data_IF_982059526509
#
_entry.id   IF_982059526509
#
_cell.length_a   1.000
_cell.length_b   1.000
_cell.length_c   1.000
_cell.angle_alpha   90.00
_cell.angle_beta   90.00
_cell.angle_gamma   90.00
#
_symmetry.space_group_name_H-M   'P 1'
#
loop_
_entity.id
_entity.type
_entity.pdbx_description
1 polymer ?
#
# COMPACT_ATOMS: atom_id res chain seq x y z
N UNK A 1 2.74 24.27 -2.11
CA UNK A 1 1.13 23.57 -1.20
C UNK A 1 1.17 22.51 -0.60
N UNK A 2 1.10 20.94 -1.48
CA UNK A 2 0.81 19.65 -0.96
C UNK A 2 2.33 19.18 -0.08
N UNK A 3 3.85 19.63 -0.88
CA UNK A 3 4.87 19.15 -0.10
C UNK A 3 5.37 19.64 1.41
N UNK A 4 4.45 20.85 1.28
CA UNK A 4 4.44 21.57 2.66
C UNK A 4 3.55 21.03 3.87
N UNK A 5 2.34 20.33 3.25
CA UNK A 5 1.08 19.44 3.89
C UNK A 5 2.00 17.76 4.91
N UNK A 6 2.43 16.98 3.68
CA UNK A 6 3.60 16.28 4.22
C UNK A 6 4.51 16.29 4.86
N UNK A 7 5.21 17.34 4.53
CA UNK A 7 6.17 18.18 5.53
C UNK A 7 5.67 18.27 6.94
N UNK A 8 4.33 18.64 6.98
CA UNK A 8 3.49 19.01 8.19
C UNK A 8 3.15 18.17 9.43
N UNK A 9 2.55 17.27 8.66
CA UNK A 9 3.02 15.82 9.68
C UNK A 9 3.63 15.01 9.65
N UNK A 10 4.53 15.14 9.16
CA UNK A 10 6.17 14.33 9.12
C UNK A 10 7.22 15.22 9.61
N UNK A 11 6.82 16.08 9.76
CA UNK A 11 7.76 17.58 9.53
C UNK A 11 9.13 17.39 11.01
N UNK A 12 8.71 16.79 11.89
CA UNK A 12 9.34 15.62 12.74
C UNK A 12 10.19 14.74 12.30
N UNK A 13 9.55 14.20 11.19
CA UNK A 13 9.87 12.05 11.29
C UNK A 13 11.37 12.49 10.68
N UNK A 14 12.21 11.84 11.40
CA UNK A 14 13.52 11.67 10.95
C UNK A 14 14.04 10.70 10.83
N UNK A 15 13.35 9.44 10.80
CA UNK A 15 13.67 8.41 10.72
C UNK A 15 13.03 7.14 11.03
N UNK A 16 12.79 5.96 10.45
CA UNK A 16 11.49 4.58 10.69
C UNK A 16 12.84 3.61 10.63
N UNK A 17 12.23 2.83 11.41
CA UNK A 17 12.42 1.36 11.32
C UNK A 17 11.66 0.94 10.71
N UNK A 18 11.98 -0.35 9.86
CA UNK A 18 10.61 -1.35 9.47
C UNK A 18 11.04 -2.64 10.23
N UNK A 19 10.28 -3.55 10.52
CA UNK A 19 10.64 -4.99 10.82
C UNK A 19 9.66 -5.32 9.56
N UNK A 20 10.77 -6.41 8.66
CA UNK A 20 9.97 -7.04 7.87
C UNK A 20 10.43 -5.84 6.27
N UNK A 21 11.33 -5.63 6.33
CA UNK A 21 11.48 -4.45 5.44
C UNK A 21 11.22 -4.99 3.91
N UNK A 22 11.85 -6.36 3.88
CA UNK A 22 12.38 -6.85 2.01
C UNK A 22 10.33 -7.34 1.77
N UNK A 23 9.26 -7.49 2.93
CA UNK A 23 7.92 -7.36 2.07
C UNK A 23 7.75 -6.41 1.24
N UNK A 24 6.87 -6.98 0.02
CA UNK A 24 6.42 -6.14 -1.34
C UNK A 24 5.94 -4.87 -0.77
N UNK A 25 5.10 -4.65 0.08
CA UNK A 25 3.79 -3.45 1.11
C UNK A 25 5.17 -2.84 1.46
N UNK A 26 5.50 -3.45 2.70
CA UNK A 26 6.98 -2.59 3.19
C UNK A 26 8.17 -2.13 2.91
N UNK A 27 8.65 -2.69 1.66
CA UNK A 27 9.46 -1.75 1.18
C UNK A 27 9.27 -0.81 0.82
N UNK A 28 7.98 -0.71 -0.34
CA UNK A 28 7.26 0.29 -0.98
C UNK A 28 7.55 1.74 -0.10
N UNK A 29 7.19 1.74 1.28
CA UNK A 29 7.16 2.90 2.32
C UNK A 29 7.92 3.08 2.19
N UNK A 30 9.45 2.19 2.66
CA UNK A 30 11.09 2.37 2.85
C UNK A 30 11.52 3.37 1.54
N UNK A 31 11.16 3.25 0.29
CA UNK A 31 11.24 3.69 -0.63
C UNK A 31 11.04 5.24 -0.41
N UNK A 32 9.09 5.21 -0.09
CA UNK A 32 8.49 6.35 -0.03
C UNK A 32 9.60 7.29 1.46
N UNK A 33 9.98 6.90 1.96
CA UNK A 33 10.96 7.66 3.13
C UNK A 33 12.33 7.96 2.65
N UNK A 34 12.83 7.25 1.72
CA UNK A 34 14.16 7.61 1.43
C UNK A 34 14.18 8.40 0.41
N UNK A 35 13.08 8.51 -0.27
CA UNK A 35 12.65 9.11 -1.25
C UNK A 35 13.03 10.69 -0.42
N UNK A 36 11.87 10.83 0.87
CA UNK A 36 11.16 12.16 1.69
C UNK A 36 12.89 12.63 2.51
N UNK A 37 13.84 11.77 2.07
CA UNK A 37 15.22 12.16 3.28
C UNK A 37 14.66 11.86 4.71
N UNK A 38 14.03 10.85 4.76
CA UNK A 38 13.98 10.13 5.87
C UNK A 38 14.60 9.15 6.38
N UNK A 39 15.75 9.23 7.14
CA UNK A 39 16.32 7.80 7.54
C UNK A 39 15.82 6.41 7.47
N UNK A 40 16.37 5.60 7.00
CA UNK A 40 15.74 4.19 6.89
C UNK A 40 16.68 3.05 7.32
N UNK A 41 15.96 2.63 8.38
CA UNK A 41 16.52 1.54 9.05
C UNK A 41 15.80 -0.02 9.25
N UNK A 42 15.91 -1.14 9.29
CA UNK A 42 15.16 -2.15 9.29
C UNK A 42 15.72 -4.05 9.50
N UNK A 43 15.21 -4.68 9.67
CA UNK A 43 15.40 -5.82 9.59
C UNK A 43 14.72 -6.95 8.53
N UNK A 44 15.09 -7.89 8.40
CA UNK A 44 14.76 -8.70 7.74
C UNK A 44 15.15 -10.69 7.83
N UNK A 45 14.62 -11.28 7.68
CA UNK A 45 14.91 -12.23 7.86
C UNK A 45 16.13 -12.80 6.87
N UNK A 46 16.63 -12.72 5.86
CA UNK A 46 17.26 -12.77 4.35
C UNK A 46 17.59 -11.64 3.71
N UNK A 47 18.67 -11.58 2.83
CA UNK A 47 19.12 -10.55 1.78
C UNK A 47 17.89 -11.46 0.68
N UNK A 48 17.34 -10.18 0.18
CA UNK A 48 16.36 -10.53 -1.28
C UNK A 48 16.96 -9.50 -1.84
N UNK A 49 16.28 -9.38 -3.29
CA UNK A 49 17.15 -8.18 -4.41
C UNK A 49 15.90 -7.36 -3.69
N UNK A 50 15.10 -7.42 -3.08
CA UNK A 50 14.36 -6.37 -2.07
C UNK A 50 15.22 -5.49 -1.72
N UNK A 51 16.07 -5.98 -0.42
CA UNK A 51 16.47 -5.84 0.45
C UNK A 51 18.09 -5.19 -0.03
N UNK A 52 18.54 -5.82 -0.91
CA UNK A 52 19.59 -5.57 -1.38
C UNK A 52 19.58 -3.83 -2.11
N UNK A 53 18.46 -3.73 -2.83
CA UNK A 53 18.20 -2.20 -3.96
C UNK A 53 17.84 -1.33 -2.98
N UNK A 54 17.21 -1.47 -1.50
CA UNK A 54 17.01 -0.80 -0.49
C UNK A 54 18.05 -0.21 0.19
N UNK A 55 19.33 -1.37 0.38
CA UNK A 55 20.56 -0.68 0.63
C UNK A 55 21.33 -0.24 -0.13
N UNK A 56 21.52 -0.31 -2.03
CA UNK A 56 22.22 0.55 -2.41
C UNK A 56 21.28 2.10 -2.60
N UNK A 57 19.74 2.61 -2.11
CA UNK A 57 19.37 3.55 -2.16
C UNK A 57 19.41 3.53 -0.68
N UNK A 58 20.34 3.81 0.21
CA UNK A 58 20.75 3.86 1.15
C UNK A 58 20.06 3.47 2.52
N UNK A 59 19.04 2.56 2.43
CA UNK A 59 18.64 1.99 3.70
C UNK A 59 19.83 1.33 4.88
N UNK A 60 19.63 1.23 5.97
CA UNK A 60 20.37 0.38 6.64
C UNK A 60 20.08 -0.96 6.96
N UNK A 61 19.92 -2.24 6.48
CA UNK A 61 19.44 -3.45 6.55
C UNK A 61 20.05 -4.69 7.52
N UNK A 62 19.39 -5.10 8.76
CA UNK A 62 19.89 -5.96 9.94
C UNK A 62 19.36 -7.02 9.13
N UNK A 63 19.96 -8.69 9.26
CA UNK A 63 19.24 -9.64 9.02
C UNK A 63 19.01 -10.51 10.70
N UNK A 64 18.66 -11.85 10.09
CA UNK A 64 18.69 -12.38 11.54
C UNK A 64 19.72 -13.13 11.94
N UNK A 65 20.54 -14.00 11.19
CA UNK A 65 22.30 -14.07 11.59
C UNK A 65 23.00 -13.44 12.14
N UNK A 66 23.13 -11.36 11.79
CA UNK A 66 23.58 -10.43 12.40
C UNK A 66 22.44 -9.64 14.15
N UNK A 67 21.32 -9.79 13.47
CA UNK A 67 20.46 -9.39 14.11
C UNK A 67 20.47 -9.52 16.18
N UNK A 68 20.45 -10.87 16.56
CA UNK A 68 20.21 -11.26 17.56
C UNK A 68 21.76 -11.46 18.21
N UNK A 69 22.99 -11.44 17.73
CA UNK A 69 23.95 -11.81 18.38
C UNK A 69 24.04 -10.34 19.67
N UNK A 70 24.26 -10.78 20.27
CA UNK A 70 24.70 -9.77 21.75
C UNK A 70 26.04 -9.12 20.87
N UNK A 71 26.83 -9.77 20.12
CA UNK A 71 27.93 -8.88 19.36
C UNK A 71 28.06 -7.94 17.79
N UNK A 72 26.45 -7.75 17.50
CA UNK A 72 26.34 -6.77 16.44
C UNK A 72 26.03 -5.78 17.39
N UNK A 73 26.97 -4.65 17.53
CA UNK A 73 26.93 -3.40 18.39
C UNK A 73 26.55 -2.48 17.43
N UNK A 74 26.71 -2.39 16.34
CA UNK A 74 25.85 -1.99 15.27
C UNK A 74 24.45 -1.62 15.15
N UNK A 75 23.76 -2.65 14.86
CA UNK A 75 22.44 -2.79 15.36
C UNK A 75 22.06 -2.66 16.95
N UNK A 76 22.64 -2.81 17.68
CA UNK A 76 21.88 -2.77 19.17
C UNK A 76 21.98 -0.98 19.23
N UNK A 77 23.11 -0.24 18.59
CA UNK A 77 23.37 1.07 18.47
C UNK A 77 22.00 1.38 17.86
N UNK A 78 21.34 1.24 17.01
CA UNK A 78 20.21 1.87 15.90
C UNK A 78 19.13 1.23 16.78
N UNK A 79 19.24 0.81 17.45
CA UNK A 79 17.86 0.36 18.24
C UNK A 79 17.61 1.36 19.37
N UNK A 80 18.73 0.95 20.09
CA UNK A 80 18.79 1.96 21.09
C UNK A 80 18.63 3.52 20.73
N UNK A 81 18.83 3.84 19.72
CA UNK A 81 18.22 5.98 18.84
C UNK A 81 17.03 5.59 19.07
N UNK A 82 16.14 4.78 18.63
CA UNK A 82 14.87 5.03 18.52
C UNK A 82 14.23 5.34 19.97
N UNK A 83 14.83 5.19 21.50
CA UNK A 83 14.30 5.11 22.97
C UNK A 83 13.84 6.73 22.99
N UNK A 84 13.10 7.14 23.61
CA UNK A 84 12.68 8.22 23.68
C UNK A 84 12.60 9.35 22.59
N UNK A 85 12.62 9.63 21.32
CA UNK A 85 13.01 9.92 20.61
C UNK A 85 10.84 10.14 19.60
N UNK A 86 10.11 10.89 20.14
CA UNK A 86 8.86 11.64 19.46
C UNK A 86 9.34 11.87 17.42
N UNK A 87 10.62 11.56 17.23
CA UNK A 87 10.96 12.07 15.89
C UNK A 87 11.44 10.86 14.87
N UNK A 88 10.81 9.44 15.59
CA UNK A 88 10.97 8.12 14.98
C UNK A 88 10.12 7.48 15.38
N UNK A 89 9.34 6.35 13.94
CA UNK A 89 8.67 5.53 14.34
C UNK A 89 8.64 4.01 13.95
N UNK A 90 8.38 3.27 14.93
CA UNK A 90 8.85 1.84 14.27
C UNK A 90 7.75 0.70 13.56
N UNK A 91 7.42 0.83 12.10
CA UNK A 91 6.23 -0.27 11.42
C UNK A 91 7.03 -1.47 11.20
N UNK A 92 5.70 -2.45 11.57
CA UNK A 92 5.81 -3.95 10.94
C UNK A 92 4.74 -4.31 9.81
N UNK A 93 5.59 -5.23 9.23
CA UNK A 93 4.38 -6.22 8.16
C UNK A 93 3.18 -6.87 9.34
N UNK A 94 2.58 -7.25 9.17
CA UNK A 94 1.33 -8.38 9.52
C UNK A 94 1.59 -9.13 9.80
N UNK A 95 2.73 -9.84 9.09
CA UNK A 95 3.49 -11.32 9.29
C UNK A 95 4.51 -11.18 10.97
N UNK A 96 4.65 -9.92 11.04
CA UNK A 96 5.43 -9.95 12.13
C UNK A 96 4.20 -10.54 13.68
N UNK A 97 4.81 -11.17 14.16
CA UNK A 97 4.40 -11.56 15.27
C UNK A 97 4.60 -10.79 16.77
N UNK A 98 3.92 -10.15 17.53
CA UNK A 98 3.66 -10.01 18.64
C UNK A 98 5.24 -10.30 19.49
N UNK A 99 5.46 -11.70 19.14
CA UNK A 99 6.48 -12.21 20.49
C UNK A 99 7.75 -12.20 19.13
N UNK A 100 8.21 -11.39 17.91
CA UNK A 100 8.92 -10.98 17.56
C UNK A 100 10.64 -9.92 18.91
N UNK A 101 11.72 -10.90 18.73
CA UNK A 101 12.37 -10.16 19.45
C UNK A 101 12.64 -8.53 19.35
N UNK A 102 12.60 -7.76 18.13
CA UNK A 102 13.17 -6.77 17.65
C UNK A 102 11.91 -5.88 17.79
N UNK A 103 10.67 -6.72 18.05
CA UNK A 103 8.86 -5.82 18.36
C UNK A 103 8.89 -5.79 19.57
N UNK A 104 9.06 -7.08 20.20
CA UNK A 104 9.44 -6.92 21.85
C UNK A 104 10.22 -6.13 22.60
N UNK A 105 11.82 -5.33 21.63
CA UNK A 105 12.10 -4.52 22.18
C UNK A 105 11.81 -3.37 22.24
N UNK A 106 10.89 -3.00 21.22
CA UNK A 106 10.86 -1.62 21.24
C UNK A 106 9.50 -1.53 22.23
N UNK A 107 8.78 -2.56 22.09
CA UNK A 107 7.09 -2.45 22.89
C UNK A 107 7.76 -2.10 24.44
N UNK A 108 8.92 -2.85 25.09
CA UNK A 108 9.32 -2.72 26.71
C UNK A 108 10.11 -1.33 26.61
N UNK A 109 10.32 -0.86 25.79
CA UNK A 109 11.00 0.58 25.40
C UNK A 109 10.20 1.73 25.25
N UNK A 110 9.02 1.14 25.37
CA UNK A 110 7.40 2.52 24.72
C UNK A 110 7.53 3.55 23.54
N UNK A 111 8.71 2.43 22.76
CA UNK A 111 8.65 2.95 21.16
C UNK A 111 7.39 2.69 20.70
N UNK A 112 6.65 3.90 19.92
CA UNK A 112 5.48 3.91 18.79
C UNK A 112 6.10 3.02 18.21
N UNK A 113 5.09 1.76 18.13
CA UNK A 113 5.35 0.85 16.95
C UNK A 113 4.08 0.59 16.29
N UNK A 114 3.90 0.88 14.81
CA UNK A 114 2.06 0.98 13.94
C UNK A 114 2.37 0.03 12.55
N UNK A 115 0.93 -0.74 12.18
CA UNK A 115 1.30 -1.14 11.12
C UNK A 115 1.51 -0.68 9.92
N UNK A 116 2.05 -1.78 9.04
CA UNK A 116 2.53 -0.96 7.92
C UNK A 116 1.27 -0.18 6.97
N UNK A 117 0.23 -0.86 7.35
CA UNK A 117 -1.36 -0.21 7.07
C UNK A 117 -1.84 1.16 7.39
N UNK A 118 -1.33 1.61 8.64
CA UNK A 118 -1.92 2.28 9.14
C UNK A 118 -0.60 3.69 8.59
N UNK A 119 0.75 2.61 8.58
CA UNK A 119 2.09 4.48 8.28
C UNK A 119 1.30 4.93 6.66
N UNK A 120 0.83 3.62 5.99
CA UNK A 120 0.49 4.06 4.20
C UNK A 120 -0.38 5.16 4.73
N UNK A 121 -1.55 4.58 5.42
CA UNK A 121 -2.90 5.80 5.65
C UNK A 121 -2.55 7.06 6.04
N UNK A 122 -1.15 6.90 6.86
CA UNK A 122 -0.83 8.15 7.46
C UNK A 122 0.05 9.02 6.30
N UNK A 123 0.60 8.62 5.13
CA UNK A 123 0.93 9.28 4.10
C UNK A 123 -0.18 9.34 2.98
N UNK A 124 -1.04 8.64 2.85
CA UNK A 124 -1.76 8.73 1.94
C UNK A 124 -3.05 9.59 2.10
N UNK A 125 -3.23 10.44 3.28
CA UNK A 125 -3.77 11.13 3.46
C UNK A 125 -3.47 12.94 3.14
N UNK A 126 -2.49 12.70 2.67
CA UNK A 126 -1.71 13.97 1.81
C UNK A 126 -2.46 14.28 0.49
N UNK A 127 -2.70 13.25 -0.04
CA UNK A 127 -3.13 12.86 -1.18
C UNK A 127 -4.20 12.64 -1.40
N UNK A 128 -4.79 12.77 -3.63
CA UNK A 128 -6.32 12.77 -3.64
C UNK A 128 -5.92 10.91 -4.25
N UNK A 129 -6.86 10.63 -3.26
CA UNK A 129 -6.15 8.67 -3.12
C UNK A 129 -7.29 7.76 -4.34
N UNK A 130 -6.83 7.31 -5.50
CA UNK A 130 -7.31 6.72 -5.76
C UNK A 130 -7.19 4.80 -5.17
N UNK A 131 -7.97 4.28 -4.97
CA UNK A 131 -7.88 3.09 -4.14
C UNK A 131 -8.28 1.67 -5.08
N UNK A 132 -7.44 1.16 -5.24
CA UNK A 132 -7.35 -0.37 -6.41
C UNK A 132 -7.64 -1.32 -5.65
N UNK A 133 -9.28 -1.58 -5.26
CA UNK A 133 -9.32 -3.17 -4.52
C UNK A 133 -10.36 -4.07 -5.06
N UNK A 134 -10.39 -5.21 -4.69
CA UNK A 134 -11.04 -6.42 -5.07
C UNK A 134 -10.05 -7.55 -4.86
N UNK A 135 -10.86 -8.68 -4.98
CA UNK A 135 -10.04 -10.09 -4.67
C UNK A 135 -9.17 -10.19 -5.37
N UNK A 136 -9.49 -10.06 -7.16
CA UNK A 136 -8.73 -10.06 -8.09
C UNK A 136 -7.86 -8.96 -8.88
N UNK A 137 -7.13 -8.55 -9.62
CA UNK A 137 -6.41 -7.57 -10.45
C UNK A 137 -6.02 -6.65 -9.62
N UNK A 138 -6.10 -6.42 -8.46
CA UNK A 138 -5.55 -5.37 -8.18
C UNK A 138 -3.94 -4.93 -8.84
N UNK A 139 -3.40 -5.52 -8.38
CA UNK A 139 -1.89 -5.24 -8.70
C UNK A 139 -1.66 -4.87 -10.35
N UNK A 140 -2.07 -5.58 -11.16
CA UNK A 140 -2.49 -5.11 -12.55
C UNK A 140 -2.94 -3.71 -13.05
N UNK A 141 -4.63 -3.74 -12.09
CA UNK A 141 -4.78 -2.35 -12.22
C UNK A 141 -4.27 -0.83 -11.80
N UNK A 142 -3.77 -1.34 -11.12
CA UNK A 142 -3.26 -0.46 -10.27
C UNK A 142 -1.82 0.34 -11.22
N UNK A 143 -0.97 -0.96 -11.92
CA UNK A 143 -0.25 -0.42 -11.79
C UNK A 143 -0.46 -0.04 -13.93
N UNK A 144 -1.46 -0.59 -14.11
CA UNK A 144 -1.78 0.80 -15.49
C UNK A 144 -2.37 1.37 -15.33
N UNK A 145 -3.11 2.05 -14.38
CA UNK A 145 -3.38 3.20 -14.14
C UNK A 145 -2.57 4.27 -13.63
N UNK A 146 -1.17 3.63 -13.20
CA UNK A 146 -0.45 4.49 -13.22
C UNK A 146 0.19 4.62 -13.65
N UNK A 147 0.35 3.84 -15.03
CA UNK A 147 1.38 4.50 -16.20
C UNK A 147 0.29 5.21 -16.91
N UNK A 148 -1.03 5.00 -17.77
CA UNK A 148 -2.23 5.90 -18.18
C UNK A 148 -1.57 6.97 -17.75
N UNK A 149 -2.14 7.20 -16.34
CA UNK A 149 -1.61 8.73 -16.03
C UNK A 149 -0.27 9.51 -15.91
N UNK A 150 0.44 8.99 -16.00
CA UNK A 150 1.98 8.98 -16.13
C UNK A 150 1.95 9.48 -17.15
N UNK A 151 1.73 8.67 -18.38
CA UNK A 151 1.69 8.97 -19.93
C UNK A 151 0.90 9.95 -20.19
N UNK A 152 -0.67 10.09 -19.26
CA UNK A 152 -1.03 11.43 -20.04
C UNK A 152 -0.84 12.57 -19.24
N UNK A 153 0.19 13.01 -18.72
CA UNK A 153 0.77 14.03 -18.12
C UNK A 153 0.32 14.27 -16.77
N UNK A 154 -0.21 13.05 -15.83
CA UNK A 154 -0.22 13.34 -14.33
C UNK A 154 0.55 12.35 -13.69
N UNK A 155 1.58 13.66 -12.86
CA UNK A 155 2.81 12.86 -12.44
C UNK A 155 2.40 11.91 -11.36
N UNK A 156 1.53 11.34 -11.18
CA UNK A 156 1.19 10.58 -10.28
C UNK A 156 2.17 9.77 -9.09
N UNK A 157 2.11 9.92 -7.93
CA UNK A 157 2.83 8.64 -6.74
C UNK A 157 1.80 7.06 -7.06
N UNK A 158 2.76 6.09 -6.74
CA UNK A 158 2.09 5.18 -6.62
C UNK A 158 2.66 3.87 -5.50
N UNK A 159 1.48 3.10 -4.40
CA UNK A 159 2.13 2.02 -3.99
C UNK A 159 1.53 0.90 -4.63
N UNK A 160 2.38 -0.29 -5.06
CA UNK A 160 1.70 -1.15 -6.23
C UNK A 160 2.08 -2.17 -5.22
N UNK A 161 1.42 -3.12 -5.29
CA UNK A 161 1.74 -4.91 -4.69
C UNK A 161 2.59 -5.62 -5.28
N UNK A 162 2.96 -5.58 -6.45
CA UNK A 162 4.22 -5.42 -6.83
C UNK A 162 5.36 -4.95 -7.34
N UNK A 163 6.41 -5.45 -8.16
CA UNK A 163 7.16 -5.12 -8.65
C UNK A 163 6.68 -4.76 -10.33
N UNK A 164 6.77 -3.29 -10.38
CA UNK A 164 6.39 -3.27 -11.99
C UNK A 164 7.30 -3.34 -12.99
N UNK A 165 7.25 -3.59 -14.47
CA UNK A 165 7.93 -3.91 -15.11
C UNK A 165 8.77 -2.50 -15.74
N UNK A 166 7.41 -1.51 -16.01
CA UNK A 166 7.52 -0.29 -16.60
C UNK A 166 8.47 0.58 -15.35
N UNK A 167 8.32 0.54 -14.24
CA UNK A 167 9.05 1.23 -12.92
C UNK A 167 10.40 0.96 -12.54
N UNK A 168 10.25 -0.73 -12.62
CA UNK A 168 11.86 -1.25 -11.50
C UNK A 168 11.26 -1.11 -10.18
N UNK A 169 9.81 -1.07 -9.93
CA UNK A 169 9.71 -0.95 -8.23
C UNK A 169 8.44 -0.65 -8.39
N UNK A 170 8.13 -0.88 -6.87
CA UNK A 170 6.52 -1.25 -6.42
C UNK A 170 6.21 0.11 -5.43
N UNK A 171 7.16 1.38 -5.63
CA UNK A 171 6.65 2.71 -5.56
C UNK A 171 6.81 3.32 -6.51
N UNK A 172 6.15 4.00 -7.32
CA UNK A 172 6.39 5.14 -8.07
C UNK A 172 6.57 6.54 -7.50
N UNK A 173 7.32 7.17 -7.72
CA UNK A 173 7.48 8.58 -7.16
C UNK A 173 6.46 9.88 -8.49
N UNK A 174 5.65 10.71 -7.59
CA UNK A 174 5.32 11.66 -8.21
C UNK A 174 5.07 13.28 -7.81
N UNK A 175 4.88 14.03 -8.44
CA UNK A 175 5.12 15.59 -7.55
C UNK A 175 3.55 16.04 -7.79
N UNK A 176 2.63 15.33 -8.53
CA UNK A 176 0.73 15.85 -8.26
C UNK A 176 0.26 15.04 -6.99
N UNK A 177 -0.90 15.88 -6.61
CA UNK A 177 -1.34 15.55 -5.78
C UNK A 177 -2.35 14.10 -5.86
N UNK A 178 -2.03 13.33 -6.54
CA UNK A 178 -2.63 11.69 -6.98
C UNK A 178 -1.98 10.80 -6.55
N UNK A 179 -2.24 9.80 -5.80
CA UNK A 179 -2.03 9.03 -5.24
C UNK A 179 -2.58 6.93 -5.63
N UNK A 180 -2.42 6.77 -6.31
CA UNK A 180 -3.02 5.06 -7.12
C UNK A 180 -2.30 4.21 -5.80
N UNK A 181 -3.15 3.40 -4.74
CA UNK A 181 -2.78 2.70 -4.23
C UNK A 181 -3.69 1.92 -4.31
N UNK A 182 -2.85 0.25 -3.94
CA UNK A 182 -3.69 -0.93 -4.05
C UNK A 182 -4.01 -1.40 -2.69
N UNK A 183 -4.75 -1.36 -2.64
CA UNK A 183 -6.01 -1.13 -1.35
C UNK A 183 -6.76 -2.60 -1.07
N UNK A 184 -5.35 -3.02 0.18
CA UNK A 184 -5.58 -4.76 0.91
C UNK A 184 -6.65 -5.05 1.75
N UNK A 185 -7.26 -5.93 0.92
CA UNK A 185 -8.68 -6.34 2.35
C UNK A 185 -7.70 -7.33 3.03
N UNK A 186 -6.72 -7.86 2.79
CA UNK A 186 -6.26 -8.96 4.02
C UNK A 186 -5.82 -7.89 5.28
N UNK A 187 -6.24 -8.57 6.53
CA UNK A 187 -6.14 -7.87 7.96
C UNK A 187 -7.42 -6.96 8.17
N UNK A 188 -7.56 -6.12 7.06
CA UNK A 188 -8.46 -5.23 7.02
C UNK A 188 -7.51 -4.24 6.98
N UNK A 189 -6.42 -4.25 5.97
CA UNK A 189 -5.44 -3.33 5.08
C UNK A 189 -5.93 -1.60 4.97
N UNK A 190 -6.90 -1.81 4.37
CA UNK A 190 -7.21 -0.63 3.47
C UNK A 190 -8.53 -0.16 4.16
N UNK A 191 -8.86 -0.46 5.51
CA UNK A 191 -9.23 0.39 6.47
C UNK A 191 -9.24 1.50 7.00
N UNK A 192 -7.63 1.55 6.71
CA UNK A 192 -6.79 2.60 7.19
C UNK A 192 -6.21 4.08 6.19
N UNK A 193 -6.75 3.87 5.21
CA UNK A 193 -6.90 4.70 3.52
C UNK A 193 -8.24 5.24 3.72
N UNK A 194 -8.16 6.26 3.31
CA UNK A 194 -9.01 7.54 3.04
C UNK A 194 -8.95 7.84 1.21
N UNK A 195 -9.74 6.84 0.39
CA UNK A 195 -9.75 7.02 -0.64
C UNK A 195 -10.80 8.13 -0.88
N UNK A 196 -10.39 9.39 -2.55
CA UNK A 196 -11.64 9.95 -3.16
C UNK A 196 -12.01 9.13 -3.98
N UNK A 197 -11.64 8.18 -4.95
CA UNK A 197 -11.95 7.17 -5.50
C UNK A 197 -11.96 5.40 -5.25
N UNK A 198 -12.80 4.92 -5.41
CA UNK A 198 -12.57 3.22 -4.97
C UNK A 198 -12.97 2.63 -6.34
N UNK A 199 -12.02 1.92 -6.55
CA UNK A 199 -12.69 0.55 -7.86
C UNK A 199 -12.77 -0.63 -7.02
N UNK A 200 -13.78 -1.28 -7.26
CA UNK A 200 -13.45 -2.81 -6.96
C UNK A 200 -13.68 -4.15 -8.02
N UNK A 201 -12.41 -4.51 -8.32
CA UNK A 201 -12.16 -4.99 -9.62
C UNK A 201 -12.96 -6.82 -9.40
N UNK A 202 -13.21 -6.91 -8.52
CA UNK A 202 -13.81 -8.35 -8.12
C UNK A 202 -14.13 -8.71 -6.61
N UNK A 203 -15.36 -9.03 -6.44
CA UNK A 203 -15.62 -10.15 -4.90
C UNK A 203 -15.69 -11.71 -4.93
N UNK A 204 -14.60 -12.44 -4.80
CA UNK A 204 -15.15 -13.78 -4.39
C UNK A 204 -13.88 -14.01 -3.21
N UNK A 205 -14.56 -15.48 -2.76
CA UNK A 205 -14.20 -15.57 -1.26
C UNK A 205 -12.82 -15.96 -1.24
N UNK A 206 -11.83 -15.76 -0.39
CA UNK A 206 -10.87 -15.74 -0.17
C UNK A 206 -10.70 -14.69 1.42
N UNK A 207 -9.33 -14.85 1.77
CA UNK A 207 -8.45 -14.60 2.95
C UNK A 207 -9.63 -15.33 3.95
N UNK A 208 -9.85 -16.78 3.96
CA UNK A 208 -10.41 -17.57 4.99
C UNK A 208 -10.01 -17.07 6.52
N UNK A 209 -9.08 -17.11 6.99
CA UNK A 209 -8.75 -16.10 8.28
C UNK A 209 -9.09 -15.38 8.68
N UNK A 210 -9.22 -14.14 7.34
CA UNK A 210 -9.66 -12.68 8.07
C UNK A 210 -11.08 -12.98 7.94
N UNK A 211 -11.42 -13.14 7.01
CA UNK A 211 -13.03 -13.40 6.78
C UNK A 211 -14.03 -14.85 6.73
N UNK A 212 -14.31 -15.09 7.91
CA UNK A 212 -14.84 -16.76 7.98
C UNK A 212 -15.75 -17.11 6.92
N UNK A 213 -16.62 -16.30 6.68
CA UNK A 213 -17.81 -16.36 5.51
C UNK A 213 -17.61 -14.99 4.55
N UNK A 214 -18.07 -15.21 3.20
CA UNK A 214 -18.14 -14.98 2.04
C UNK A 214 -19.01 -12.96 2.51
N UNK A 215 -20.13 -13.14 3.47
CA UNK A 215 -20.79 -11.85 3.96
C UNK A 215 -20.26 -11.16 4.56
N UNK A 216 -18.93 -11.94 5.64
CA UNK A 216 -18.22 -10.84 6.51
C UNK A 216 -16.71 -10.40 4.94
N UNK A 217 -17.00 -10.68 4.23
CA UNK A 217 -16.47 -9.95 3.65
C UNK A 217 -16.59 -8.85 2.70
N UNK A 218 -17.95 -9.14 2.32
CA UNK A 218 -18.56 -7.79 1.53
C UNK A 218 -19.23 -7.13 2.75
N UNK A 219 -19.17 -7.45 3.87
CA UNK A 219 -19.80 -6.22 5.06
C UNK A 219 -18.53 -5.51 4.97
N UNK A 220 -17.47 -6.03 5.12
CA UNK A 220 -16.18 -5.56 5.14
C UNK A 220 -15.77 -4.27 3.99
N UNK A 221 -16.16 -4.90 3.07
CA UNK A 221 -16.26 -4.05 1.76
C UNK A 221 -17.35 -2.38 1.75
N UNK A 222 -18.28 -3.40 2.14
CA UNK A 222 -19.09 -2.10 2.62
C UNK A 222 -19.07 -0.96 3.50
N UNK A 223 -18.51 -1.23 4.31
CA UNK A 223 -17.64 -0.58 5.98
C UNK A 223 -16.87 -0.14 5.20
N UNK A 224 -15.39 -0.36 4.34
CA UNK A 224 -14.61 0.41 3.65
C UNK A 224 -15.10 1.57 2.95
N UNK A 225 -16.14 1.60 2.16
CA UNK A 225 -16.84 2.41 1.56
C UNK A 225 -17.65 3.64 2.25
N UNK A 226 -18.42 2.85 3.26
CA UNK A 226 -19.23 4.00 3.90
C UNK A 226 -18.66 4.42 5.00
N UNK A 227 -17.66 4.06 5.50
CA UNK A 227 -16.23 4.86 6.10
C UNK A 227 -15.91 6.09 5.40
N UNK A 228 -15.84 6.01 4.31
CA UNK A 228 -15.09 7.04 3.45
C UNK A 228 -15.89 7.94 2.56
N UNK A 229 -17.34 7.84 2.83
CA UNK A 229 -18.65 8.34 2.32
C UNK A 229 -18.01 10.05 2.21
N UNK A 230 -17.70 11.04 3.13
CA UNK A 230 -17.36 12.24 3.00
C UNK A 230 -16.69 12.39 2.28
N UNK A 231 -15.39 11.52 2.08
CA UNK A 231 -14.43 12.28 1.28
C UNK A 231 -14.59 11.37 -0.31
N UNK A 232 -15.65 10.52 -1.17
CA UNK A 232 -15.79 9.67 -1.72
C UNK A 232 -16.35 10.54 -3.04
N UNK A 233 -15.32 10.61 -4.14
CA UNK A 233 -16.37 11.39 -5.54
C UNK A 233 -17.13 10.40 -6.28
N UNK A 234 -16.16 9.28 -6.09
CA UNK A 234 -16.68 8.17 -7.33
C UNK A 234 -16.76 6.82 -6.82
N UNK A 235 -16.98 5.71 -7.02
CA UNK A 235 -17.25 4.23 -7.09
C UNK A 235 -17.32 3.46 -8.12
N UNK A 236 -16.40 2.88 -8.45
CA UNK A 236 -16.00 1.95 -9.87
C UNK A 236 -16.26 0.37 -9.61
N UNK A 237 -17.31 -0.13 -10.15
CA UNK A 237 -17.53 -1.32 -10.03
C UNK A 237 -17.71 -2.35 -11.35
N UNK A 238 -17.02 -3.61 -11.60
CA UNK A 238 -17.15 -4.37 -11.79
C UNK A 238 -18.84 -4.82 -12.15
N UNK A 239 -19.04 -4.75 -13.29
CA UNK A 239 -20.45 -5.63 -13.27
C UNK A 239 -20.60 -6.64 -13.01
N UNK A 240 -22.05 -6.87 -12.15
CA UNK A 240 -22.19 -8.08 -11.69
C UNK A 240 -21.37 -8.95 -10.30
N UNK A 241 -20.63 -7.82 -10.14
CA UNK A 241 -20.12 -7.68 -8.28
C UNK A 241 -21.43 -7.54 -7.79
N UNK A 242 -21.44 -8.82 -6.66
CA UNK A 242 -22.40 -9.20 -5.99
C UNK A 242 -22.48 -8.09 -4.40
N UNK A 243 -22.01 -6.81 -4.79
CA UNK A 243 -22.43 -5.45 -3.57
C UNK A 243 -22.87 -4.44 -4.61
N UNK A 244 -23.38 -3.46 -3.83
CA UNK A 244 -24.21 -2.30 -4.51
C UNK A 244 -24.10 -1.43 -3.31
N UNK A 245 -24.30 -0.24 -3.74
CA UNK A 245 -24.11 1.53 -3.00
C UNK A 245 -25.46 1.56 -3.61
N UNK A 246 -26.54 1.93 -3.59
CA UNK A 246 -27.94 2.29 -3.87
C UNK A 246 -28.11 4.50 -3.22
N UNK A 247 -27.58 4.16 -2.62
CA UNK A 247 -26.92 5.76 -1.63
C UNK A 247 -26.21 6.25 -1.80
N UNK A 248 -25.33 6.04 -2.97
CA UNK A 248 -24.49 7.12 -3.25
C UNK A 248 -25.04 7.11 -4.79
N UNK A 249 -25.02 8.57 -5.21
CA UNK A 249 -24.93 8.91 -6.59
C UNK A 249 -24.35 8.52 -7.75
N UNK A 250 -22.62 8.79 -7.46
CA UNK A 250 -21.33 8.60 -8.10
C UNK A 250 -20.87 7.05 -8.20
N UNK A 251 -21.81 5.78 -8.51
CA UNK A 251 -21.28 4.86 -8.73
C UNK A 251 -21.39 4.39 -10.09
N UNK A 252 -20.21 3.87 -10.75
CA UNK A 252 -19.97 3.60 -12.14
C UNK A 252 -20.36 1.92 -12.27
N UNK A 253 -20.78 1.88 -13.43
CA UNK A 253 -20.48 -0.21 -13.59
C UNK A 253 -19.06 0.09 -14.91
N UNK A 254 -18.26 -0.97 -14.91
CA UNK A 254 -17.80 -1.51 -16.08
C UNK A 254 -17.63 -2.89 -16.24
N UNK A 255 -17.59 -3.13 -17.51
CA UNK A 255 -18.08 -4.48 -18.60
C UNK A 255 -16.90 -5.24 -19.68
N UNK A 256 -16.54 -6.06 -19.33
CA UNK A 256 -15.97 -6.51 -20.52
C UNK A 256 -16.72 -7.16 -21.74
N UNK A 257 -18.02 -7.60 -21.45
CA UNK A 257 -19.35 -8.42 -21.90
C UNK A 257 -20.82 -7.40 -21.69
N UNK A 258 -21.58 -6.81 -22.42
CA UNK A 258 -22.39 -6.43 -22.53
C UNK A 258 -22.54 -5.08 -21.96
N UNK A 259 -23.85 -4.63 -21.69
CA UNK A 259 -23.90 -3.09 -21.59
C UNK A 259 -23.48 -2.45 -20.08
N UNK A 260 -22.60 -1.92 -20.01
CA UNK A 260 -22.55 -1.01 -18.65
C UNK A 260 -22.43 0.44 -18.61
N UNK A 261 -22.20 1.54 -17.74
CA UNK A 261 -21.35 2.61 -17.72
C UNK A 261 -20.27 3.17 -18.75
N UNK A 262 -19.37 2.32 -18.67
CA UNK A 262 -18.26 1.73 -19.25
C UNK A 262 -18.24 0.23 -19.92
N UNK A 263 -18.07 0.57 -21.42
CA UNK A 263 -18.16 -1.02 -22.00
C UNK A 263 -17.00 -1.60 -22.82
N UNK A 264 -16.32 -2.15 -22.70
CA UNK A 264 -15.33 -2.47 -23.69
C UNK A 264 -15.85 -3.75 -25.05
N UNK A 265 -15.75 -3.36 -25.97
CA UNK A 265 -16.04 -3.96 -27.17
C UNK A 265 -14.70 -4.70 -27.53
N UNK A 266 -14.61 -5.97 -27.71
CA UNK A 266 -13.82 -6.30 -28.78
C UNK A 266 -14.05 -7.86 -29.32
N UNK A 267 -13.05 -7.52 -30.78
CA UNK A 267 -13.45 -8.73 -31.50
C UNK A 267 -11.89 -9.39 -32.07
N UNK A 268 -11.89 -10.65 -31.74
CA UNK A 268 -10.98 -11.40 -31.61
C UNK A 268 -10.79 -11.57 -33.58
N UNK A 269 -9.72 -11.23 -33.80
CA UNK A 269 -9.37 -11.79 -35.48
C UNK A 269 -8.82 -13.30 -35.53
N UNK A 270 -8.89 -13.81 -36.87
CA UNK A 270 -8.71 -15.22 -37.28
C UNK A 270 -7.07 -15.32 -36.71
N UNK A 271 -6.44 -14.80 -36.64
CA UNK A 271 -5.27 -14.75 -36.15
C UNK A 271 -4.82 -15.11 -34.28
N UNK A 272 -5.65 -14.94 -33.66
CA UNK A 272 -5.99 -14.91 -32.68
C UNK A 272 -6.05 -13.55 -31.72
N UNK A 273 -5.93 -12.28 -32.38
CA UNK A 273 -5.51 -11.04 -32.07
C UNK A 273 -6.61 -10.52 -31.31
N UNK A 274 -6.59 -9.45 -30.70
CA UNK A 274 -8.39 -8.55 -29.82
C UNK A 274 -7.92 -7.22 -30.35
N UNK A 275 -9.11 -6.96 -31.18
CA UNK A 275 -9.54 -5.40 -31.71
C UNK A 275 -10.12 -4.63 -30.52
N UNK A 276 -10.06 -3.80 -29.85
CA UNK A 276 -10.42 -3.12 -29.08
C UNK A 276 -10.80 -1.64 -29.59
N UNK A 277 -12.56 -1.37 -29.27
CA UNK A 277 -13.15 -0.47 -29.49
C UNK A 277 -14.11 -0.25 -28.33
#
# INVERSE_FOLDING_TARGET
MIKDNIQNRFKNLRSVYFIGIGGIGVSALALWCLKNKIKVFGYDREATEITKNLQFKGATVFYEHESLSKKNSKHQNVLKSFKGKNYSIVVFSSAINKNHPIRKYFDINFVKCIKRAEFLGLISNNYKVIAISGTHGKTTISTMLTHILKVGGIDCSAFLGGISKNYLSNFVDGDDNIMVVEADEYDKSFFYLNPNIILISSLDRDHSDTYPTFLDMKAAYKHFVHKNRANLSEIILKKDIQINFPEFESVFEYSIIGTADYSLNYKKNNLGDYTIS
#
